data_IF_584580509520
#
_entry.id   IF_584580509520
#
_cell.length_a   1.000
_cell.length_b   1.000
_cell.length_c   1.000
_cell.angle_alpha   90.00
_cell.angle_beta   90.00
_cell.angle_gamma   90.00
#
_symmetry.space_group_name_H-M   'P 1'
#
loop_
_entity.id
_entity.type
_entity.pdbx_description
1 polymer ?
#
# COMPACT_ATOMS: atom_id res chain seq x y z
N UNK A 1 0.91 11.00 18.51
CA UNK A 1 0.11 10.24 17.10
C UNK A 1 0.83 9.50 16.53
N UNK A 2 1.72 8.49 17.34
CA UNK A 2 2.37 7.47 16.44
C UNK A 2 2.28 6.76 15.25
N UNK A 3 0.88 6.65 15.21
CA UNK A 3 0.59 5.65 14.09
C UNK A 3 -0.04 6.63 12.83
N UNK A 4 -0.45 7.78 12.87
CA UNK A 4 -0.33 8.57 11.94
C UNK A 4 0.85 9.02 11.09
N UNK A 5 1.96 8.98 12.09
CA UNK A 5 3.30 9.63 11.85
C UNK A 5 4.18 8.24 10.91
N UNK A 6 3.64 7.23 11.68
CA UNK A 6 4.37 5.99 11.00
C UNK A 6 3.60 5.74 9.36
N UNK A 7 2.17 6.33 9.51
CA UNK A 7 1.40 5.70 8.32
C UNK A 7 2.01 7.28 7.64
N UNK A 8 2.22 8.03 7.63
CA UNK A 8 2.57 9.07 6.74
C UNK A 8 4.08 8.71 6.46
N UNK A 9 5.15 8.92 7.18
CA UNK A 9 6.29 8.48 6.90
C UNK A 9 6.51 7.08 6.11
N UNK A 10 5.52 5.63 6.02
CA UNK A 10 5.37 5.13 5.44
C UNK A 10 5.27 4.93 3.36
N UNK A 11 3.77 6.54 3.65
CA UNK A 11 3.94 6.94 2.41
C UNK A 11 4.80 7.38 1.61
N UNK A 12 5.34 8.36 2.47
CA UNK A 12 6.17 9.25 1.77
C UNK A 12 7.73 8.17 1.08
N UNK A 13 8.27 7.85 1.64
CA UNK A 13 9.21 6.47 1.80
C UNK A 13 8.69 5.70 0.42
N UNK A 14 7.64 5.18 0.26
CA UNK A 14 6.84 4.29 -1.24
C UNK A 14 6.84 4.89 -1.97
N UNK A 15 6.33 6.65 -1.89
CA UNK A 15 5.88 7.35 -2.81
C UNK A 15 7.50 7.44 -3.88
N UNK A 16 8.53 7.87 -2.79
CA UNK A 16 10.32 7.81 -3.06
C UNK A 16 10.36 6.61 -3.60
N UNK A 17 10.52 5.48 -3.60
CA UNK A 17 10.92 4.17 -4.16
C UNK A 17 10.00 4.43 -5.25
N UNK A 18 8.53 4.52 -5.41
CA UNK A 18 8.13 3.95 -6.82
C UNK A 18 8.91 5.68 -7.90
N UNK A 19 9.02 6.20 -7.46
CA UNK A 19 9.45 7.47 -8.19
C UNK A 19 11.25 6.92 -8.78
N UNK A 20 11.69 6.05 -8.05
CA UNK A 20 13.50 5.49 -8.41
C UNK A 20 13.62 4.31 -8.51
N UNK A 21 12.38 3.54 -9.53
CA UNK A 21 12.62 2.01 -9.44
C UNK A 21 14.19 1.58 -9.87
N UNK A 22 15.10 2.51 -10.53
CA UNK A 22 16.45 2.27 -10.59
C UNK A 22 16.99 1.79 -8.85
N UNK A 23 16.89 1.91 -8.39
CA UNK A 23 17.33 1.72 -6.73
C UNK A 23 16.64 0.27 -6.92
N UNK A 24 15.74 -0.59 -7.27
CA UNK A 24 14.87 -1.96 -6.52
C UNK A 24 15.84 -2.70 -7.00
N UNK A 25 15.84 -4.17 -6.57
CA UNK A 25 16.44 -5.24 -6.77
C UNK A 25 15.69 -6.14 -8.11
N UNK A 26 16.77 -6.23 -8.92
CA UNK A 26 16.55 -6.90 -10.44
C UNK A 26 17.10 -8.20 -10.55
N UNK A 27 16.01 -9.32 -11.33
CA UNK A 27 16.85 -10.29 -11.84
C UNK A 27 18.10 -9.88 -12.79
N UNK A 28 18.89 -11.26 -12.62
CA UNK A 28 20.06 -11.37 -13.81
C UNK A 28 19.58 -11.36 -15.03
N UNK A 29 18.46 -12.01 -15.57
CA UNK A 29 18.05 -11.25 -16.57
C UNK A 29 17.26 -9.69 -17.23
N UNK A 30 17.26 -9.43 -16.45
CA UNK A 30 17.48 -7.70 -16.58
C UNK A 30 18.68 -7.24 -18.08
N UNK A 31 17.64 -6.68 -19.49
CA UNK A 31 18.68 -6.27 -20.48
C UNK A 31 17.86 -5.01 -20.78
N UNK A 32 18.68 -4.46 -21.62
CA UNK A 32 17.95 -2.96 -22.61
C UNK A 32 16.62 -3.42 -23.13
N UNK A 33 16.45 -4.54 -23.33
CA UNK A 33 15.43 -4.84 -24.20
C UNK A 33 14.02 -5.28 -23.48
N UNK A 34 14.25 -5.31 -22.50
CA UNK A 34 13.47 -5.70 -21.29
C UNK A 34 12.91 -4.50 -19.79
N UNK A 35 14.38 -3.39 -19.77
CA UNK A 35 14.62 -2.62 -18.55
C UNK A 35 13.15 -2.28 -18.43
N UNK A 36 12.01 -1.25 -19.43
CA UNK A 36 11.03 -0.66 -19.64
C UNK A 36 10.12 -1.49 -19.00
N UNK A 37 10.07 -2.50 -19.17
CA UNK A 37 8.72 -3.60 -18.71
C UNK A 37 8.98 -4.13 -16.89
N UNK A 38 10.32 -4.32 -16.64
CA UNK A 38 10.77 -4.51 -15.22
C UNK A 38 10.72 -3.17 -13.99
N UNK A 39 11.06 -1.78 -14.77
CA UNK A 39 10.56 -0.76 -14.38
C UNK A 39 9.41 -0.47 -13.91
N UNK A 40 8.80 -0.56 -14.96
CA UNK A 40 6.51 -0.09 -15.28
C UNK A 40 6.55 -1.12 -13.92
N UNK A 41 6.90 -2.95 -13.93
CA UNK A 41 6.01 -3.74 -13.07
C UNK A 41 6.88 -3.15 -11.26
N UNK A 42 7.61 -2.84 -11.47
CA UNK A 42 8.26 -2.56 -10.15
C UNK A 42 7.80 -1.43 -9.54
N UNK A 43 7.66 -0.05 -10.46
CA UNK A 43 6.83 0.69 -9.84
C UNK A 43 5.33 0.60 -9.61
N UNK A 44 4.72 -0.07 -10.24
CA UNK A 44 3.17 -0.98 -10.55
C UNK A 44 2.64 -1.76 -8.74
N UNK A 45 3.81 -2.67 -8.58
CA UNK A 45 4.31 -3.39 -7.07
C UNK A 45 4.11 -2.38 -6.23
N UNK A 46 5.02 -1.32 -6.09
CA UNK A 46 5.19 -0.14 -5.12
C UNK A 46 4.10 0.76 -4.97
N UNK A 47 3.26 0.81 -6.47
CA UNK A 47 1.86 1.81 -5.87
C UNK A 47 1.01 0.86 -5.10
N UNK A 48 1.16 -0.53 -5.60
CA UNK A 48 -0.48 -1.43 -5.44
C UNK A 48 0.05 -1.25 -3.46
N UNK A 49 1.42 -1.78 -3.14
CA UNK A 49 1.68 -1.74 -1.57
C UNK A 49 1.40 -0.50 -0.96
N UNK A 50 1.94 0.49 -1.61
CA UNK A 50 1.34 1.98 -0.69
C UNK A 50 0.18 1.90 -0.77
N UNK A 51 -0.76 1.85 -1.83
CA UNK A 51 -2.34 1.89 -1.31
C UNK A 51 -3.10 0.54 -0.77
N UNK A 52 -2.58 -0.84 -0.22
CA UNK A 52 -2.51 -1.27 0.64
C UNK A 52 -2.01 -0.91 2.13
N UNK A 53 -1.14 -0.14 2.10
CA UNK A 53 -1.24 0.56 3.27
C UNK A 53 -1.68 1.22 3.57
N UNK A 54 -2.05 2.25 3.04
CA UNK A 54 -3.23 3.51 2.91
C UNK A 54 -4.60 2.46 4.29
N UNK A 55 -5.12 2.03 3.22
CA UNK A 55 -6.36 0.87 3.71
C UNK A 55 -6.03 0.96 4.72
N UNK A 56 -5.12 -0.10 4.98
CA UNK A 56 -4.59 -0.54 6.53
C UNK A 56 -4.71 -0.33 7.68
N UNK A 57 -4.07 1.08 7.40
CA UNK A 57 -3.77 2.35 8.55
C UNK A 57 -4.99 3.10 8.72
N UNK A 58 -5.69 3.48 7.57
CA UNK A 58 -6.59 4.17 7.62
C UNK A 58 -7.71 3.09 8.43
N UNK A 59 -8.04 2.11 8.30
CA UNK A 59 -8.83 1.09 9.19
C UNK A 59 -8.61 0.62 10.57
N UNK A 60 -7.36 0.89 10.54
CA UNK A 60 -6.74 0.60 12.21
C UNK A 60 -7.06 2.08 13.26
N UNK A 61 -6.54 3.02 12.19
CA UNK A 61 -6.86 4.31 12.92
C UNK A 61 -8.17 4.81 12.84
N UNK A 62 -9.41 4.69 11.78
CA UNK A 62 -10.40 4.39 12.82
C UNK A 62 -11.18 3.02 13.41
N UNK A 63 -10.81 2.14 13.49
CA UNK A 63 -10.87 1.73 14.69
C UNK A 63 -10.46 2.01 15.66
N UNK A 64 -9.37 2.54 16.00
CA UNK A 64 -8.45 2.87 17.32
C UNK A 64 -9.52 4.16 17.20
N UNK A 65 -10.12 5.21 17.12
CA UNK A 65 -10.77 5.97 17.35
C UNK A 65 -12.43 5.92 17.51
N UNK A 66 -12.68 4.40 17.28
CA UNK A 66 -14.36 3.72 16.90
C UNK A 66 -14.29 3.41 19.01
N UNK A 67 -12.92 2.60 18.88
CA UNK A 67 -12.70 1.87 20.35
C UNK A 67 -12.78 2.95 21.22
N UNK A 68 -12.21 4.01 21.38
CA UNK A 68 -11.73 5.58 22.06
C UNK A 68 -13.08 6.27 22.45
N UNK A 69 -14.23 5.86 21.13
CA UNK A 69 -15.46 6.72 21.46
C UNK A 69 -16.71 5.70 21.93
N UNK A 70 -16.05 4.35 22.19
CA UNK A 70 -16.64 3.68 23.12
C UNK A 70 -17.88 3.00 21.96
N UNK A 71 -18.00 3.56 21.08
CA UNK A 71 -18.45 3.35 19.47
C UNK A 71 -18.95 1.06 19.61
N UNK A 72 -19.79 0.35 19.86
CA UNK A 72 -20.32 -1.05 20.29
C UNK A 72 -19.35 -2.07 18.95
N UNK A 73 -19.94 -1.01 17.50
CA UNK A 73 -19.53 -2.11 16.50
C UNK A 73 -18.07 -1.25 15.60
N UNK A 74 -17.40 -1.65 15.84
CA UNK A 74 -15.46 -1.64 15.32
C UNK A 74 -16.20 -2.01 13.53
N UNK A 75 -15.32 -2.22 13.00
CA UNK A 75 -15.17 -2.72 11.62
C UNK A 75 -14.89 -4.35 11.23
N UNK A 76 -14.60 -4.58 12.85
CA UNK A 76 -14.51 -6.55 13.44
C UNK A 76 -14.24 -7.03 12.04
N UNK A 77 -15.27 -8.24 11.80
CA UNK A 77 -15.36 -9.26 10.86
C UNK A 77 -14.92 -8.59 9.50
N UNK A 78 -15.49 -7.23 8.76
CA UNK A 78 -15.72 -6.56 7.54
C UNK A 78 -13.92 -6.36 7.27
N UNK A 79 -12.82 -5.93 8.30
CA UNK A 79 -11.60 -6.19 8.06
C UNK A 79 -11.25 -6.26 7.09
N UNK A 80 -11.36 -7.99 7.16
CA UNK A 80 -10.51 -8.63 5.99
C UNK A 80 -11.21 -8.69 4.73
N UNK A 81 -12.57 -8.51 4.53
CA UNK A 81 -13.33 -8.40 3.37
C UNK A 81 -12.57 -6.72 2.21
N UNK A 82 -12.73 -5.75 3.40
CA UNK A 82 -12.60 -4.34 2.72
C UNK A 82 -10.88 -4.65 2.02
N UNK A 83 -9.76 -5.15 2.92
CA UNK A 83 -8.80 -5.10 2.24
C UNK A 83 -8.67 -5.75 0.90
N UNK A 84 -9.17 -6.96 0.85
CA UNK A 84 -9.68 -8.31 -0.30
C UNK A 84 -10.22 -7.49 -1.25
N UNK A 85 -11.17 -6.79 -1.31
CA UNK A 85 -11.91 -5.70 -1.90
C UNK A 85 -11.24 -4.80 -2.67
N UNK A 86 -10.26 -4.33 -1.90
CA UNK A 86 -9.44 -3.24 -2.28
C UNK A 86 -8.07 -3.64 -2.82
N UNK A 87 -7.66 -4.39 -2.71
CA UNK A 87 -6.74 -5.60 -3.91
C UNK A 87 -7.14 -5.73 -5.08
N UNK A 88 -8.52 -6.32 -5.06
CA UNK A 88 -8.47 -6.72 -5.95
C UNK A 88 -8.90 -5.50 -6.94
N UNK A 89 -9.72 -4.76 -6.71
CA UNK A 89 -9.84 -3.47 -7.00
C UNK A 89 -8.39 -2.77 -7.84
N UNK A 90 -7.28 -2.68 -6.98
CA UNK A 90 -6.24 -2.16 -7.63
C UNK A 90 -5.91 -2.40 -8.28
N UNK A 91 -5.78 -4.02 -8.71
CA UNK A 91 -5.12 -4.62 -9.53
C UNK A 91 -6.04 -4.49 -11.24
N UNK A 92 -7.48 -3.93 -11.22
CA UNK A 92 -7.99 -3.60 -12.26
C UNK A 92 -7.76 -2.17 -12.83
N UNK A 93 -7.13 -1.46 -11.95
CA UNK A 93 -6.87 -0.18 -12.16
C UNK A 93 -5.31 -0.24 -13.16
N UNK A 94 -5.57 0.05 -14.70
CA UNK A 94 -4.20 0.27 -15.62
C UNK A 94 -3.27 0.94 -15.31
#
# INVERSE_FOLDING_TARGET
MILPGIGAFTLLLMQTLEKFPEVHNYPQRLNESNAKQFYLNSRKMINQLKNVCLVVFALIQFETISIALGWKSGIGKLFLPIIIIGIIRQRKIK
#
